data_IF_922169585573
#
_entry.id   IF_922169585573
#
_cell.length_a   1.000
_cell.length_b   1.000
_cell.length_c   1.000
_cell.angle_alpha   90.00
_cell.angle_beta   90.00
_cell.angle_gamma   90.00
#
_symmetry.space_group_name_H-M   'P 1'
#
loop_
_entity.id
_entity.type
_entity.pdbx_description
1 polymer ?
#
# COMPACT_ATOMS: atom_id res chain seq x y z
N UNK A 1 8.02 2.59 3.61
CA UNK A 1 8.10 3.81 3.26
C UNK A 1 8.75 4.58 2.19
N UNK A 2 10.39 4.16 1.60
CA UNK A 2 10.75 4.70 0.60
C UNK A 2 9.90 4.75 -1.28
N UNK A 3 9.35 3.16 -1.05
CA UNK A 3 8.19 2.47 -2.29
C UNK A 3 7.01 3.56 -2.41
N UNK A 4 6.53 4.21 -1.19
CA UNK A 4 5.52 5.24 -1.76
C UNK A 4 5.77 6.31 -1.63
N UNK A 5 6.69 7.21 -1.32
CA UNK A 5 7.45 8.33 -1.54
C UNK A 5 8.29 8.26 -3.21
N UNK A 6 8.22 7.39 -3.46
CA UNK A 6 8.82 7.30 -5.33
C UNK A 6 8.09 7.40 -6.21
N UNK A 7 8.70 9.17 -6.64
CA UNK A 7 7.84 9.66 -7.46
C UNK A 7 7.34 9.19 -8.96
N UNK A 8 8.47 8.43 -9.36
CA UNK A 8 8.62 7.56 -10.53
C UNK A 8 7.27 6.00 -10.92
N UNK A 9 7.13 6.24 -9.54
CA UNK A 9 5.64 4.86 -9.14
C UNK A 9 4.51 5.64 -8.78
N UNK A 10 4.14 7.29 -8.32
CA UNK A 10 3.28 7.43 -7.11
C UNK A 10 1.94 7.21 -8.26
N UNK A 11 1.70 6.83 -9.25
CA UNK A 11 1.07 6.54 -10.24
C UNK A 11 -0.10 5.23 -9.89
N UNK A 12 0.88 3.95 -9.76
CA UNK A 12 0.83 2.64 -8.96
C UNK A 12 0.62 2.71 -7.76
N UNK A 13 1.16 3.89 -6.64
CA UNK A 13 1.47 3.83 -4.89
C UNK A 13 1.58 5.02 -4.44
N UNK A 14 0.63 5.30 -3.91
CA UNK A 14 0.80 6.83 -3.71
C UNK A 14 0.32 7.10 -1.84
N UNK A 15 0.96 8.31 -0.96
CA UNK A 15 -0.18 8.25 0.08
C UNK A 15 -1.07 9.14 -0.34
N UNK A 16 -2.13 8.98 0.65
CA UNK A 16 -3.25 9.82 0.75
C UNK A 16 -3.14 11.14 0.96
N UNK A 17 -4.23 12.61 0.44
CA UNK A 17 -3.41 13.70 0.66
C UNK A 17 -3.21 14.17 2.25
N UNK A 18 -3.75 13.46 2.92
CA UNK A 18 -3.51 13.40 4.37
C UNK A 18 -2.22 12.90 4.85
N UNK A 19 -1.25 11.93 4.47
CA UNK A 19 -0.57 10.99 4.57
C UNK A 19 -0.78 10.29 5.59
N UNK A 20 -2.29 9.75 5.84
CA UNK A 20 -2.40 8.85 7.32
C UNK A 20 -2.65 7.78 6.84
N UNK A 21 -1.99 6.92 5.03
CA UNK A 21 -2.51 5.95 4.47
C UNK A 21 -1.92 5.50 3.33
N UNK A 22 -1.75 4.72 2.85
CA UNK A 22 -1.47 4.54 1.06
C UNK A 22 -2.39 3.80 0.54
N UNK A 23 -1.89 4.49 -0.74
CA UNK A 23 -3.16 3.44 -2.15
C UNK A 23 -2.39 2.65 -2.91
N UNK A 24 -2.99 1.81 -3.40
CA UNK A 24 -2.65 1.07 -4.64
C UNK A 24 -4.37 1.04 -5.94
N UNK A 25 -4.18 2.12 -6.41
CA UNK A 25 -4.82 2.30 -7.18
C UNK A 25 -5.45 1.23 -8.38
N UNK A 26 -4.37 0.77 -8.58
CA UNK A 26 -4.58 -0.45 -9.86
C UNK A 26 -3.70 -1.95 -9.22
N UNK A 27 -3.85 -2.90 -8.11
CA UNK A 27 -3.22 -3.94 -7.90
C UNK A 27 -2.34 -4.58 -8.86
N UNK A 28 -3.03 -4.86 -9.73
CA UNK A 28 -2.33 -5.84 -11.34
C UNK A 28 -1.35 -5.23 -11.82
N UNK A 29 -1.27 -3.81 -12.08
CA UNK A 29 -0.60 -2.74 -12.63
C UNK A 29 0.99 -3.15 -11.15
N UNK A 30 0.39 -3.23 -10.18
CA UNK A 30 1.48 -2.38 -9.03
C UNK A 30 2.01 -3.99 -8.99
N UNK A 31 1.69 -5.15 -9.39
CA UNK A 31 2.27 -6.34 -8.78
C UNK A 31 3.23 -6.67 -10.10
N UNK A 32 2.49 -6.46 -11.28
CA UNK A 32 3.50 -6.79 -12.33
C UNK A 32 4.78 -5.75 -12.22
N UNK A 33 4.67 -4.51 -12.26
CA UNK A 33 5.39 -3.23 -12.72
C UNK A 33 5.97 -2.81 -11.45
N UNK A 34 5.98 -2.92 -9.91
CA UNK A 34 6.58 -2.56 -9.00
C UNK A 34 7.07 -3.49 -7.93
N UNK A 35 6.16 -4.63 -7.60
CA UNK A 35 6.55 -5.41 -6.48
C UNK A 35 8.19 -6.81 -7.25
N UNK A 36 8.46 -6.55 -8.31
CA UNK A 36 9.70 -7.23 -8.66
C UNK A 36 10.82 -6.10 -8.87
N UNK A 37 10.82 -4.93 -8.64
CA UNK A 37 11.79 -3.66 -7.97
C UNK A 37 12.19 -4.08 -6.64
N UNK A 38 10.96 -4.47 -5.84
CA UNK A 38 11.23 -4.40 -4.01
C UNK A 38 11.28 -4.93 -3.42
N UNK A 39 10.75 -6.70 -4.17
CA UNK A 39 10.86 -8.01 -3.75
C UNK A 39 10.83 -9.14 -4.89
N UNK A 40 11.54 -10.03 -4.16
CA UNK A 40 11.88 -11.10 -4.96
C UNK A 40 10.45 -12.00 -5.72
N UNK A 41 9.22 -11.17 -5.79
CA UNK A 41 8.14 -11.80 -6.38
C UNK A 41 7.25 -10.72 -6.96
N UNK A 42 6.19 -10.82 -7.68
CA UNK A 42 4.86 -10.07 -8.26
C UNK A 42 3.54 -10.34 -7.49
N UNK A 43 3.82 -11.09 -6.28
CA UNK A 43 2.64 -11.75 -5.96
C UNK A 43 1.84 -10.79 -4.99
N UNK A 44 0.65 -10.46 -5.73
CA UNK A 44 -0.16 -9.31 -4.72
C UNK A 44 -0.37 -10.10 -3.54
N UNK A 45 -0.59 -10.98 -3.25
CA UNK A 45 -1.32 -11.77 -2.08
C UNK A 45 -0.52 -11.87 -1.08
N UNK A 46 1.28 -11.90 -1.07
CA UNK A 46 2.61 -12.07 -0.62
C UNK A 46 2.67 -10.74 -0.18
N UNK A 47 2.47 -9.60 -0.94
CA UNK A 47 2.44 -8.60 -0.53
C UNK A 47 1.27 -7.91 1.01
N UNK A 48 0.23 -8.50 0.25
CA UNK A 48 -0.60 -8.32 1.50
C UNK A 48 -0.63 -8.70 2.47
N UNK A 49 0.24 -10.01 2.19
CA UNK A 49 0.21 -10.81 3.89
C UNK A 49 1.53 -10.28 4.40
N UNK A 50 2.80 -9.63 3.85
CA UNK A 50 3.47 -8.96 4.56
C UNK A 50 2.93 -7.57 5.13
N UNK A 51 1.96 -7.11 4.54
CA UNK A 51 1.21 -5.81 5.21
C UNK A 51 0.44 -6.41 6.44
N UNK A 52 0.08 -7.47 6.63
CA UNK A 52 -0.67 -7.71 7.48
C UNK A 52 -0.31 -8.64 8.54
N UNK A 53 0.94 -8.90 8.59
CA UNK A 53 2.37 -9.70 9.01
C UNK A 53 2.88 -8.17 9.59
N UNK A 54 3.07 -7.15 9.42
CA UNK A 54 3.41 -5.63 10.01
C UNK A 54 1.74 -5.11 10.36
N UNK A 55 0.63 -5.42 10.75
CA UNK A 55 -0.25 -4.85 11.46
C UNK A 55 -0.91 -3.74 10.60
N UNK A 56 -0.70 -3.66 9.30
CA UNK A 56 -1.40 -3.08 8.24
C UNK A 56 -2.46 -3.62 8.13
N UNK A 57 -3.96 -2.52 8.07
CA UNK A 57 -4.90 -2.60 7.82
C UNK A 57 -5.18 -2.53 6.46
N UNK A 58 -6.28 -3.02 5.89
CA UNK A 58 -7.54 -2.81 4.80
C UNK A 58 -8.32 -1.99 5.30
N UNK A 59 -8.69 -0.46 4.43
CA UNK A 59 -9.33 0.43 4.70
C UNK A 59 -10.00 -0.03 3.52
N UNK A 60 -11.75 -0.42 3.97
CA UNK A 60 -12.53 -0.69 2.94
C UNK A 60 -13.64 0.59 2.53
N UNK A 61 -13.30 1.05 1.54
CA UNK A 61 -14.64 2.28 1.43
C UNK A 61 -15.82 2.20 0.94
N UNK A 62 -16.53 1.63 1.77
CA UNK A 62 -18.31 0.89 1.28
C UNK A 62 -18.78 1.51 0.15
N UNK A 63 -18.26 3.00 -0.08
CA UNK A 63 -18.76 3.52 -1.10
C UNK A 63 -18.32 3.30 -2.55
N UNK A 64 -17.70 2.46 -2.75
CA UNK A 64 -16.61 1.36 -4.01
C UNK A 64 -17.40 0.31 -4.57
N UNK A 65 -18.60 -0.27 -3.83
CA UNK A 65 -18.97 -1.49 -4.48
C UNK A 65 -19.70 -1.35 -5.33
N UNK A 66 -19.65 -0.23 -6.14
CA UNK A 66 -20.43 -0.15 -7.87
C UNK A 66 -19.16 -0.02 -8.60
N UNK A 67 -17.89 0.35 -8.14
CA UNK A 67 -17.07 0.04 -9.89
C UNK A 67 -17.04 -1.71 -10.26
N UNK A 68 -16.88 -2.16 -11.29
CA UNK A 68 -16.43 -2.86 -12.03
C UNK A 68 -15.02 -3.33 -11.34
N UNK A 69 -14.57 -4.75 -11.49
CA UNK A 69 -13.72 -5.26 -10.87
C UNK A 69 -12.27 -4.93 -11.15
N UNK A 70 -12.09 -4.58 -12.88
CA UNK A 70 -11.29 -3.83 -12.44
C UNK A 70 -10.29 -2.48 -11.73
N UNK A 71 -11.46 -1.75 -11.46
CA UNK A 71 -11.06 -0.54 -10.58
C UNK A 71 -11.45 -0.48 -9.02
N UNK A 72 -10.46 -2.15 -8.48
CA UNK A 72 -10.37 -1.81 -7.02
C UNK A 72 -9.47 -1.16 -6.52
N UNK A 73 -9.01 0.20 -6.17
CA UNK A 73 -8.30 0.96 -5.38
C UNK A 73 -8.16 -0.14 -3.88
N UNK A 74 -6.92 -0.31 -3.70
CA UNK A 74 -6.37 -0.71 -2.41
C UNK A 74 -5.89 0.28 -1.30
N UNK A 75 -6.24 0.66 -0.58
CA UNK A 75 -5.77 1.45 0.64
C UNK A 75 -5.66 0.55 2.16
N UNK A 76 -4.57 1.11 2.46
CA UNK A 76 -3.73 0.54 4.00
C UNK A 76 -3.49 1.78 4.72
N UNK A 77 -3.71 1.18 6.07
CA UNK A 77 -3.75 2.30 7.40
C UNK A 77 -2.70 1.42 8.35
N UNK A 78 -1.48 2.08 8.58
CA UNK A 78 -0.67 1.68 10.68
C UNK A 78 -0.79 2.81 10.98
N UNK A 79 -1.07 2.93 11.88
CA UNK A 79 -0.68 3.94 13.18
C UNK A 79 0.67 4.82 12.84
N UNK A 80 1.61 3.55 12.91
CA UNK A 80 2.96 4.59 12.53
C UNK A 80 3.16 4.46 11.27
N UNK A 81 2.37 4.22 10.74
CA UNK A 81 2.90 4.16 8.87
C UNK A 81 2.20 5.50 8.43
N UNK A 82 3.10 6.76 8.22
CA UNK A 82 2.78 8.02 8.44
C UNK A 82 3.52 8.98 7.23
N UNK A 83 3.08 9.82 6.42
CA UNK A 83 4.35 10.61 5.30
C UNK A 83 4.93 11.64 6.51
N UNK A 84 6.19 11.72 6.41
CA UNK A 84 7.21 12.29 7.14
C UNK A 84 7.38 11.93 8.60
N UNK A 85 6.71 11.06 8.95
CA UNK A 85 7.13 10.27 10.19
C UNK A 85 8.01 8.98 10.22
N UNK A 86 9.27 9.07 9.43
CA UNK A 86 9.94 8.46 9.60
C UNK A 86 10.47 7.31 10.93
N UNK A 87 10.82 8.16 11.65
CA UNK A 87 11.17 8.07 12.94
C UNK A 87 10.18 6.97 13.47
N UNK A 88 8.86 6.81 13.52
CA UNK A 88 7.56 6.54 14.30
C UNK A 88 7.93 4.68 13.27
N UNK A 89 8.42 4.76 12.40
CA UNK A 89 8.60 3.39 11.40
C UNK A 89 9.34 1.95 12.51
N UNK A 90 10.39 2.74 13.24
CA UNK A 90 10.50 1.70 14.63
C UNK A 90 9.81 1.09 15.39
N UNK A 91 8.30 1.37 15.40
CA UNK A 91 7.15 0.96 16.44
C UNK A 91 6.74 0.10 15.27
N UNK A 92 6.75 -0.28 13.93
CA UNK A 92 6.33 -1.53 13.31
C UNK A 92 7.15 -2.43 13.73
N UNK A 93 6.47 -3.31 14.39
CA UNK A 93 7.33 -4.90 14.34
C UNK A 93 6.17 -6.20 13.68
N UNK A 94 7.29 -6.54 13.37
CA UNK A 94 6.40 -8.24 12.99
C UNK A 94 5.53 -8.71 13.77
N UNK A 95 4.25 -9.57 13.86
CA UNK A 95 3.63 -10.40 14.83
C UNK A 95 4.29 -11.74 14.82
#
# INVERSE_FOLDING_TARGET
YRMVEDQSIQHLINWSPNGDLFSVPNPTAFSKLVLPQYFKHNNWQSFVRQLNMYGFHKVNDMIHSNLTSESQKWEFRHQNFRRGAVEELQNIKRK
#
